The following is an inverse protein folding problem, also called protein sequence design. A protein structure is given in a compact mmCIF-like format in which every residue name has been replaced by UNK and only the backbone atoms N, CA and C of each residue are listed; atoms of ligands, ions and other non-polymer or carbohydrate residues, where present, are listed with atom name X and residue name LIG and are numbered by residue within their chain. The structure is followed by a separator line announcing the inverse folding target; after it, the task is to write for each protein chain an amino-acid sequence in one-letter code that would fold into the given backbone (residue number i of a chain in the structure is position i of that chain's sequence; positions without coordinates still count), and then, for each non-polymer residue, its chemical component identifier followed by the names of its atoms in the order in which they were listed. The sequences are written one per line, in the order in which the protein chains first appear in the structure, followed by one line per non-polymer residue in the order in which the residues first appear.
data_IF_675849448048
#
_entry.id   IF_675849448048
#
_cell.length_a   1.000
_cell.length_b   1.000
_cell.length_c   1.000
_cell.angle_alpha   90.00
_cell.angle_beta   90.00
_cell.angle_gamma   90.00
#
_symmetry.space_group_name_H-M   'P 1'
#
loop_
_entity.id
_entity.type
_entity.pdbx_description
1 polymer ?
#
# COMPACT_ATOMS: atom_id res chain seq x y z
N UNK A 1 33.26 -59.46 -62.80
CA UNK A 1 32.68 -60.16 -62.15
C UNK A 1 32.98 -59.85 -60.44
N UNK A 2 32.89 -58.91 -60.13
CA UNK A 2 32.71 -58.86 -58.16
C UNK A 2 31.04 -57.85 -58.09
N UNK A 3 30.89 -59.05 -56.85
CA UNK A 3 29.66 -58.88 -56.59
C UNK A 3 28.82 -57.75 -56.03
N UNK A 4 28.17 -57.33 -56.42
CA UNK A 4 27.07 -55.86 -54.95
C UNK A 4 26.49 -57.26 -53.99
N UNK A 5 26.78 -56.84 -52.56
CA UNK A 5 25.61 -57.05 -51.48
C UNK A 5 25.39 -56.12 -51.00
N UNK A 6 24.14 -55.14 -51.21
CA UNK A 6 23.52 -54.58 -50.37
C UNK A 6 23.20 -54.94 -48.81
N UNK A 7 22.80 -54.70 -47.78
CA UNK A 7 22.38 -54.27 -46.56
C UNK A 7 23.20 -53.91 -45.30
N UNK A 8 23.04 -53.33 -44.54
CA UNK A 8 21.45 -53.21 -43.63
C UNK A 8 21.71 -51.57 -43.50
N UNK A 9 20.18 -51.12 -43.60
CA UNK A 9 19.46 -49.65 -42.31
C UNK A 9 19.50 -50.98 -41.36
N UNK A 10 19.59 -50.24 -40.08
CA UNK A 10 18.72 -50.24 -38.82
C UNK A 10 19.10 -49.19 -38.36
N UNK A 11 17.40 -48.62 -38.12
CA UNK A 11 17.55 -47.52 -36.92
C UNK A 11 17.85 -48.16 -35.45
N UNK A 12 18.16 -46.64 -34.92
CA UNK A 12 18.18 -46.73 -33.58
C UNK A 12 18.69 -45.25 -33.37
N UNK A 13 17.38 -44.07 -33.27
CA UNK A 13 16.26 -43.84 -31.79
C UNK A 13 17.98 -43.58 -30.52
N UNK A 14 17.95 -42.80 -29.71
CA UNK A 14 18.50 -42.64 -28.70
C UNK A 14 19.85 -42.02 -28.59
N UNK A 15 20.16 -40.63 -29.13
CA UNK A 15 20.73 -39.64 -28.04
C UNK A 15 19.77 -38.49 -28.35
N UNK A 16 18.62 -38.02 -27.49
CA UNK A 16 18.24 -37.04 -27.15
C UNK A 16 18.10 -37.24 -25.76
N UNK A 17 18.70 -38.07 -25.35
CA UNK A 17 19.13 -37.99 -23.45
C UNK A 17 19.92 -36.96 -23.45
N UNK A 18 19.90 -35.57 -23.54
CA UNK A 18 20.40 -34.60 -22.85
C UNK A 18 20.06 -32.87 -22.69
N UNK A 19 18.19 -32.87 -23.38
CA UNK A 19 17.66 -31.64 -23.28
C UNK A 19 16.67 -32.31 -22.04
N UNK A 20 16.72 -32.47 -21.23
CA UNK A 20 16.23 -32.72 -19.77
C UNK A 20 16.62 -31.28 -19.23
N UNK A 21 16.83 -30.25 -19.84
CA UNK A 21 17.15 -29.20 -18.98
C UNK A 21 15.01 -28.22 -18.53
N UNK A 22 14.66 -28.39 -16.73
CA UNK A 22 14.29 -28.04 -16.41
C UNK A 22 12.71 -27.34 -17.44
N UNK A 23 11.43 -27.41 -16.81
CA UNK A 23 10.41 -26.48 -17.07
C UNK A 23 10.81 -25.20 -17.10
N UNK A 24 10.81 -24.91 -17.97
CA UNK A 24 10.05 -22.78 -18.73
C UNK A 24 9.71 -21.64 -17.44
N UNK A 25 10.40 -21.77 -16.05
CA UNK A 25 10.34 -21.11 -15.10
C UNK A 25 11.44 -19.83 -15.80
N UNK A 26 10.59 -19.04 -16.57
CA UNK A 26 10.65 -17.47 -16.89
C UNK A 26 12.43 -17.48 -16.99
N UNK A 27 13.27 -18.02 -18.14
CA UNK A 27 14.31 -18.02 -18.34
C UNK A 27 15.20 -16.33 -18.18
N UNK A 28 14.96 -15.68 -18.02
CA UNK A 28 15.52 -14.32 -17.15
C UNK A 28 17.35 -14.49 -17.39
N UNK A 29 17.63 -15.32 -17.14
CA UNK A 29 19.21 -15.40 -16.28
C UNK A 29 19.79 -16.15 -17.99
N UNK A 30 21.10 -15.41 -18.29
CA UNK A 30 21.69 -16.28 -19.29
C UNK A 30 22.68 -17.39 -18.70
N UNK A 31 22.28 -18.39 -19.55
CA UNK A 31 23.01 -19.30 -18.88
C UNK A 31 24.51 -19.67 -19.61
N UNK A 32 25.23 -19.82 -18.18
CA UNK A 32 26.51 -19.25 -18.22
C UNK A 32 27.17 -20.85 -18.58
N UNK A 33 28.35 -21.25 -20.10
CA UNK A 33 28.65 -22.41 -20.26
C UNK A 33 29.85 -22.75 -19.38
N UNK A 34 29.46 -23.51 -19.41
CA UNK A 34 30.88 -24.28 -18.42
C UNK A 34 32.77 -24.78 -19.36
N UNK A 35 33.19 -23.58 -18.77
CA UNK A 35 34.69 -23.49 -19.35
C UNK A 35 35.51 -24.66 -18.96
N UNK A 36 35.10 -25.89 -18.90
CA UNK A 36 36.09 -27.13 -19.19
C UNK A 36 36.29 -28.04 -20.07
N UNK A 37 37.24 -28.28 -20.51
CA UNK A 37 37.67 -29.30 -22.17
C UNK A 37 36.96 -30.73 -21.61
N UNK A 38 36.21 -31.54 -22.36
CA UNK A 38 35.96 -32.21 -22.65
C UNK A 38 37.22 -33.57 -22.42
N UNK A 39 36.85 -34.79 -21.75
CA UNK A 39 38.09 -35.80 -21.90
C UNK A 39 38.34 -36.43 -23.41
N UNK A 40 37.30 -35.97 -24.19
CA UNK A 40 37.61 -36.70 -25.74
C UNK A 40 37.61 -35.71 -26.84
N UNK A 41 37.51 -34.40 -26.65
CA UNK A 41 37.89 -32.94 -27.09
C UNK A 41 39.14 -32.75 -27.51
N UNK A 42 38.93 -32.55 -28.19
CA UNK A 42 40.99 -31.87 -29.17
C UNK A 42 41.00 -30.87 -29.11
N UNK A 43 41.76 -30.11 -28.77
CA UNK A 43 41.76 -28.45 -28.39
C UNK A 43 41.49 -26.98 -29.00
N UNK A 44 41.99 -27.40 -30.28
CA UNK A 44 40.85 -26.76 -31.41
C UNK A 44 39.62 -27.04 -31.25
N UNK A 45 38.73 -28.02 -30.93
CA UNK A 45 37.68 -28.43 -30.44
C UNK A 45 36.96 -27.15 -29.71
N UNK A 46 37.78 -27.78 -28.31
CA UNK A 46 37.13 -27.14 -27.35
C UNK A 46 37.14 -24.96 -27.62
N UNK A 47 38.05 -25.37 -28.15
CA UNK A 47 38.62 -22.99 -28.96
C UNK A 47 37.40 -22.71 -29.12
N UNK A 48 36.97 -23.39 -30.42
CA UNK A 48 35.60 -23.25 -31.36
C UNK A 48 34.75 -23.30 -30.37
N UNK A 49 34.14 -24.30 -29.57
CA UNK A 49 33.05 -24.73 -28.67
C UNK A 49 33.33 -23.27 -27.74
N UNK A 50 34.14 -22.72 -27.12
CA UNK A 50 34.38 -21.07 -26.43
C UNK A 50 34.06 -20.42 -27.12
N UNK A 51 34.46 -20.04 -28.43
CA UNK A 51 34.47 -18.31 -28.83
C UNK A 51 32.98 -18.88 -29.49
N UNK A 52 31.82 -19.98 -29.63
CA UNK A 52 30.87 -19.59 -30.64
C UNK A 52 29.99 -19.17 -29.50
N UNK A 53 30.08 -20.31 -27.89
CA UNK A 53 29.38 -20.15 -26.53
C UNK A 53 29.83 -18.61 -25.96
N UNK A 54 30.62 -17.66 -26.46
CA UNK A 54 31.23 -17.14 -25.37
C UNK A 54 30.41 -15.64 -26.64
N UNK A 55 30.30 -15.69 -27.61
CA UNK A 55 29.68 -14.77 -28.97
C UNK A 55 28.39 -14.90 -28.78
N UNK A 56 27.64 -16.13 -28.30
CA UNK A 56 26.32 -16.33 -27.85
C UNK A 56 25.80 -15.78 -26.66
N UNK A 57 26.41 -15.71 -25.92
CA UNK A 57 26.29 -15.35 -24.42
C UNK A 57 26.30 -13.72 -24.61
N UNK A 58 26.98 -13.48 -24.97
CA UNK A 58 27.36 -11.74 -25.33
C UNK A 58 26.13 -11.54 -26.26
N UNK A 59 25.69 -12.27 -27.44
CA UNK A 59 24.38 -11.57 -27.95
C UNK A 59 23.18 -11.60 -27.27
N UNK A 60 23.56 -12.58 -26.31
CA UNK A 60 22.36 -12.62 -25.79
C UNK A 60 21.86 -11.47 -24.33
N UNK A 61 23.77 -11.21 -23.68
CA UNK A 61 23.85 -10.22 -22.77
C UNK A 61 23.21 -8.27 -23.55
N UNK A 62 23.83 -8.49 -24.99
CA UNK A 62 23.42 -6.93 -25.78
C UNK A 62 21.75 -6.85 -25.75
N UNK A 63 20.90 -8.05 -25.56
CA UNK A 63 19.89 -8.04 -25.92
C UNK A 63 18.67 -8.17 -24.64
N UNK A 64 19.43 -7.81 -23.35
CA UNK A 64 18.95 -7.88 -22.31
C UNK A 64 18.14 -6.53 -21.69
N UNK A 65 17.40 -6.17 -21.56
CA UNK A 65 17.18 -4.93 -21.23
C UNK A 65 17.56 -4.31 -19.77
N UNK A 66 18.24 -3.10 -19.76
CA UNK A 66 19.27 -2.72 -18.24
C UNK A 66 18.38 -3.57 -16.84
N UNK A 67 18.56 -4.10 -16.33
CA UNK A 67 17.80 -4.67 -14.87
C UNK A 67 18.18 -3.92 -13.76
N UNK A 68 17.49 -2.79 -13.22
CA UNK A 68 17.54 -2.34 -11.96
C UNK A 68 16.35 -3.21 -10.50
N UNK A 69 17.58 -4.13 -10.32
CA UNK A 69 17.09 -4.79 -9.48
C UNK A 69 16.89 -3.74 -8.11
N UNK A 70 17.68 -2.95 -7.81
CA UNK A 70 17.31 -1.79 -6.78
C UNK A 70 16.05 -1.61 -6.56
N UNK A 71 15.81 -0.61 -7.98
CA UNK A 71 14.44 -0.34 -8.05
C UNK A 71 13.07 -0.97 -8.09
N UNK A 72 13.12 -2.39 -8.69
CA UNK A 72 12.09 -3.64 -8.73
C UNK A 72 11.67 -3.86 -7.35
N UNK A 73 13.10 -4.17 -6.48
CA UNK A 73 12.64 -4.61 -5.57
C UNK A 73 11.95 -3.50 -4.21
N UNK A 74 12.68 -2.06 -4.51
CA UNK A 74 11.98 -1.39 -3.57
C UNK A 74 10.54 -1.14 -3.98
N UNK A 75 10.16 -1.35 -5.37
CA UNK A 75 8.36 -1.13 -5.59
C UNK A 75 7.74 -2.41 -5.44
N UNK A 76 8.15 -3.75 -5.44
CA UNK A 76 7.73 -5.03 -4.92
C UNK A 76 7.03 -4.98 -3.75
N UNK A 77 8.21 -4.68 -2.90
CA UNK A 77 8.14 -4.63 -1.05
C UNK A 77 6.57 -4.13 -0.39
N UNK A 78 6.08 -2.66 -1.27
CA UNK A 78 4.41 -2.39 -0.28
C UNK A 78 3.80 -2.03 -1.44
N UNK A 79 3.42 -2.30 -2.79
CA UNK A 79 2.23 -2.07 -3.34
C UNK A 79 1.59 -3.09 -3.24
N UNK A 80 0.09 -2.59 -2.14
CA UNK A 80 -0.76 -2.93 -2.25
C UNK A 80 -2.12 -2.97 -3.35
N UNK A 81 -2.85 -4.16 -3.86
CA UNK A 81 -3.37 -4.31 -4.96
C UNK A 81 -4.53 -3.29 -4.86
N UNK A 82 -5.05 -2.89 -6.23
CA UNK A 82 -5.74 -1.64 -6.61
C UNK A 82 -6.92 -1.98 -6.31
N UNK A 83 -7.48 -3.17 -6.03
CA UNK A 83 -8.67 -3.62 -5.59
C UNK A 83 -8.65 -3.35 -3.44
N UNK A 84 -7.52 -3.36 -3.18
CA UNK A 84 -7.53 -2.88 -1.94
C UNK A 84 -7.65 -1.75 -1.49
N UNK A 85 -6.64 -0.71 -2.45
CA UNK A 85 -6.63 0.79 -2.48
C UNK A 85 -8.07 1.77 -2.79
N UNK A 86 -8.46 1.04 -3.50
CA UNK A 86 -9.71 0.95 -3.49
C UNK A 86 -11.10 0.86 -2.95
N UNK A 87 -10.53 -0.06 -2.01
CA UNK A 87 -11.42 -0.87 -0.92
C UNK A 87 -11.42 0.25 0.27
N UNK A 88 -9.89 0.91 0.49
CA UNK A 88 -9.42 1.45 1.83
C UNK A 88 -9.85 3.13 1.37
N UNK A 89 -10.14 3.34 0.19
CA UNK A 89 -10.57 4.84 -0.20
C UNK A 89 -12.19 4.86 0.05
N UNK A 90 -13.15 4.18 -0.22
CA UNK A 90 -14.66 3.98 0.15
C UNK A 90 -14.90 3.85 1.31
N UNK A 91 -14.09 2.92 1.81
CA UNK A 91 -14.12 2.86 3.62
C UNK A 91 -14.02 4.37 4.05
N UNK A 92 -13.00 5.46 3.81
CA UNK A 92 -12.48 6.90 4.08
C UNK A 92 -13.78 7.74 3.69
N UNK A 93 -13.93 7.45 2.28
CA UNK A 93 -15.25 8.42 1.85
C UNK A 93 -16.69 8.03 2.73
N UNK A 94 -16.95 6.63 2.91
CA UNK A 94 -17.94 6.52 4.12
C UNK A 94 -17.81 7.22 4.98
N UNK A 95 -16.57 7.01 5.70
CA UNK A 95 -16.57 7.77 7.83
C UNK A 95 -16.85 9.35 7.20
N UNK A 96 -16.39 10.36 6.47
CA UNK A 96 -16.60 11.57 5.84
C UNK A 96 -18.06 11.81 5.84
N UNK A 97 -18.20 11.19 4.78
CA UNK A 97 -19.60 11.19 4.68
C UNK A 97 -20.36 11.46 5.73
N UNK A 98 -20.35 9.98 6.77
CA UNK A 98 -21.38 10.14 7.88
C UNK A 98 -20.71 10.87 8.83
N UNK A 99 -20.06 11.88 8.77
CA UNK A 99 -19.31 13.13 9.65
C UNK A 99 -19.95 14.24 8.76
N UNK A 100 -19.93 14.58 7.91
CA UNK A 100 -20.85 15.71 7.43
C UNK A 100 -22.10 15.40 7.41
N UNK A 101 -23.28 14.66 7.14
CA UNK A 101 -24.54 14.17 7.87
C UNK A 101 -25.11 14.59 8.86
N UNK A 102 -23.91 14.31 10.19
CA UNK A 102 -23.82 14.44 11.62
C UNK A 102 -23.67 15.77 11.49
N UNK A 103 -23.01 16.76 11.10
CA UNK A 103 -22.88 18.01 11.10
C UNK A 103 -24.32 18.39 10.60
N UNK A 104 -24.63 18.18 9.22
CA UNK A 104 -26.07 18.68 8.69
C UNK A 104 -27.28 18.78 9.42
N UNK A 105 -27.29 17.49 10.10
CA UNK A 105 -28.48 17.26 11.45
C UNK A 105 -28.44 17.82 12.49
N UNK A 106 -26.90 18.29 12.92
CA UNK A 106 -26.95 19.21 14.27
C UNK A 106 -27.00 20.61 13.76
N UNK A 107 -27.05 21.06 12.37
CA UNK A 107 -27.28 22.73 11.87
C UNK A 107 -28.76 22.45 11.73
N UNK A 108 -29.29 21.65 11.07
CA UNK A 108 -30.99 21.31 11.05
C UNK A 108 -31.25 21.60 12.29
N UNK A 109 -31.11 21.04 13.97
CA UNK A 109 -31.85 21.23 14.58
C UNK A 109 -31.05 22.44 15.19
N UNK A 110 -30.32 23.06 14.96
CA UNK A 110 -29.66 24.23 15.54
C UNK A 110 -30.80 25.58 14.58
N UNK A 111 -30.85 25.45 13.39
CA UNK A 111 -31.67 26.28 12.90
C UNK A 111 -33.54 25.98 13.24
N UNK A 112 -34.07 25.00 13.57
CA UNK A 112 -35.23 24.57 14.01
C UNK A 112 -35.62 25.02 15.57
N UNK A 113 -34.19 24.95 16.15
CA UNK A 113 -34.31 25.25 17.49
C UNK A 113 -34.39 27.48 17.55
N UNK A 114 -33.49 27.72 16.34
CA UNK A 114 -33.57 29.29 16.67
C UNK A 114 -34.93 30.21 16.33
N UNK A 115 -36.18 29.58 15.95
CA UNK A 115 -36.86 30.06 15.42
C UNK A 115 -38.82 29.63 15.96
N UNK A 116 -38.27 29.50 17.14
CA UNK A 116 -39.44 29.36 17.71
C UNK A 116 -39.95 30.15 18.93
N UNK A 117 -40.47 31.53 18.44
CA UNK A 117 -40.82 32.04 19.38
C UNK A 117 -42.26 31.95 18.63
N UNK A 118 -42.68 30.92 18.66
CA UNK A 118 -44.37 30.81 18.94
C UNK A 118 -44.72 31.37 20.31
N UNK A 119 -45.57 32.73 19.74
CA UNK A 119 -46.73 33.45 20.47
C UNK A 119 -47.48 32.56 21.41
N UNK A 120 -47.27 31.98 22.16
CA UNK A 120 -48.04 30.72 22.99
C UNK A 120 -49.10 32.06 23.93
N UNK A 121 -50.46 31.37 22.93
CA UNK A 121 -51.84 30.81 22.74
C UNK A 121 -52.16 30.17 24.42
N UNK A 122 -52.54 31.24 25.32
CA UNK A 122 -52.94 30.19 26.44
C UNK A 122 -54.23 30.21 26.74
N UNK A 123 -54.31 28.83 26.25
CA UNK A 123 -55.68 28.14 26.81
C UNK A 123 -55.81 27.48 28.16
N UNK A 124 -55.97 28.26 29.50
CA UNK A 124 -56.49 28.03 30.33
C UNK A 124 -57.23 26.74 30.76
N UNK A 125 -56.69 25.24 31.00
CA UNK A 125 -57.31 24.31 31.22
C UNK A 125 -57.39 24.22 32.74
N UNK A 126 -58.81 24.49 33.55
CA UNK A 126 -58.76 24.20 34.92
C UNK A 126 -58.95 22.61 35.05
N UNK A 127 -58.78 22.05 36.11
CA UNK A 127 -59.30 21.43 37.33
C UNK A 127 -58.13 20.42 37.39
N UNK A 128 -58.09 20.22 38.68
CA UNK A 128 -57.05 19.37 40.12
C UNK A 128 -57.54 17.85 39.77
N UNK A 129 -56.29 17.31 39.85
CA UNK A 129 -56.56 15.95 41.56
C UNK A 129 -54.89 15.65 42.23
N UNK A 130 -55.13 16.02 43.28
CA UNK A 130 -53.86 15.01 44.05
C UNK A 130 -53.69 13.70 43.71
N UNK A 131 -52.29 12.96 43.43
CA UNK A 131 -51.84 11.83 44.09
C UNK A 131 -50.32 11.59 44.14
N UNK A 132 -50.24 11.93 45.25
CA UNK A 132 -49.03 11.52 45.81
C UNK A 132 -48.71 10.47 46.39
N UNK A 133 -48.05 9.36 45.69
CA UNK A 133 -47.50 7.97 46.40
C UNK A 133 -46.04 8.24 46.89
N UNK A 134 -45.89 7.63 48.10
CA UNK A 134 -44.81 7.39 48.76
C UNK A 134 -44.18 6.29 48.43
N UNK A 135 -42.59 6.14 47.96
CA UNK A 135 -41.35 5.18 47.81
C UNK A 135 -40.86 5.38 46.48
N UNK A 136 -39.53 5.32 46.84
CA UNK A 136 -37.60 5.41 45.93
C UNK A 136 -37.22 6.47 45.47
N UNK A 137 -37.32 7.13 46.93
CA UNK A 137 -35.77 8.22 47.24
C UNK A 137 -34.82 6.93 46.48
N UNK A 138 -33.81 6.60 45.00
CA UNK A 138 -32.74 6.63 45.08
C UNK A 138 -31.44 6.88 45.98
N UNK A 139 -31.02 5.99 47.27
CA UNK A 139 -29.71 6.45 47.85
C UNK A 139 -28.82 7.32 47.10
N UNK A 140 -28.39 8.67 47.88
CA UNK A 140 -27.71 9.58 47.16
C UNK A 140 -26.78 9.11 47.17
N UNK A 141 -26.00 7.96 47.62
CA UNK A 141 -24.90 7.25 47.20
C UNK A 141 -24.43 6.59 46.07
N UNK A 142 -26.04 6.62 45.88
CA UNK A 142 -26.08 5.46 43.90
C UNK A 142 -25.84 7.07 43.31
N UNK A 143 -26.03 8.10 43.53
CA UNK A 143 -26.06 9.36 42.34
C UNK A 143 -23.92 9.91 42.74
N UNK A 144 -23.81 9.78 43.78
CA UNK A 144 -22.48 9.78 44.06
C UNK A 144 -21.37 8.90 43.25
N UNK A 145 -21.88 7.53 44.09
CA UNK A 145 -20.86 6.29 43.48
C UNK A 145 -21.20 5.38 41.86
N UNK A 146 -21.82 6.00 40.87
CA UNK A 146 -21.75 5.91 39.87
C UNK A 146 -21.36 3.93 39.29
N UNK A 147 -22.66 3.83 39.31
CA UNK A 147 -22.52 2.14 38.64
C UNK A 147 -23.79 0.85 39.18
N UNK A 148 -24.31 0.71 38.57
CA UNK A 148 -24.34 0.04 36.98
C UNK A 148 -25.44 -0.65 36.22
N UNK A 149 -25.85 -0.05 35.07
CA UNK A 149 -26.48 -1.12 34.16
C UNK A 149 -26.84 -0.36 32.94
N UNK A 150 -26.16 -1.12 31.91
CA UNK A 150 -26.02 -1.26 30.47
C UNK A 150 -26.86 0.53 29.94
N UNK A 151 -25.59 1.31 29.66
CA UNK A 151 -26.23 2.20 28.36
C UNK A 151 -24.56 2.36 27.46
N UNK A 152 -24.51 2.47 26.02
CA UNK A 152 -23.16 2.81 25.24
C UNK A 152 -23.33 3.94 25.10
N UNK A 153 -23.79 4.98 25.90
CA UNK A 153 -23.34 6.58 26.23
C UNK A 153 -22.12 7.12 26.95
N UNK A 154 -21.24 6.79 26.54
CA UNK A 154 -20.00 7.12 26.94
C UNK A 154 -19.59 8.66 26.38
N UNK A 155 -20.83 9.62 25.97
CA UNK A 155 -19.59 10.66 25.56
C UNK A 155 -18.81 10.90 25.88
N UNK A 156 -17.74 10.82 24.91
CA UNK A 156 -16.26 11.57 25.58
C UNK A 156 -16.57 12.50 25.87
N UNK A 157 -16.28 12.64 27.38
CA UNK A 157 -15.92 14.02 28.25
C UNK A 157 -15.54 15.12 27.33
N UNK A 158 -16.51 16.24 27.00
CA UNK A 158 -16.19 17.57 26.09
C UNK A 158 -14.92 17.89 26.93
N UNK A 159 -14.25 18.21 25.91
CA UNK A 159 -12.53 18.49 26.22
C UNK A 159 -12.64 19.81 26.40
N UNK A 160 -12.03 20.50 27.18
CA UNK A 160 -12.33 22.18 27.28
C UNK A 160 -11.82 22.38 26.25
N UNK A 161 -12.32 24.09 26.25
CA UNK A 161 -11.66 24.62 24.94
C UNK A 161 -10.12 24.92 25.11
N UNK A 162 -9.83 25.71 26.42
CA UNK A 162 -8.66 25.16 26.41
C UNK A 162 -7.86 24.31 26.14
N UNK A 163 -8.11 22.84 26.40
CA UNK A 163 -7.18 21.67 25.71
C UNK A 163 -7.59 21.58 24.33
N UNK A 164 -8.16 21.60 24.01
CA UNK A 164 -8.38 22.19 22.43
C UNK A 164 -7.78 23.38 21.92
N UNK A 165 -7.71 24.30 22.55
CA UNK A 165 -6.24 25.25 21.72
C UNK A 165 -4.85 24.85 21.61
N UNK A 166 -4.50 24.38 22.74
CA UNK A 166 -3.50 23.24 23.10
C UNK A 166 -3.05 22.60 22.44
N UNK A 167 -4.31 21.34 21.89
CA UNK A 167 -3.94 20.46 20.86
C UNK A 167 -3.74 20.64 19.42
N UNK A 168 -4.48 22.11 18.95
CA UNK A 168 -4.56 23.28 17.63
C UNK A 168 -2.95 23.47 17.76
N UNK A 169 -2.87 23.94 18.50
CA UNK A 169 -1.13 24.73 18.84
C UNK A 169 -0.29 23.45 18.54
N UNK A 170 -0.25 22.45 18.95
CA UNK A 170 0.99 21.17 19.01
C UNK A 170 0.73 20.52 17.62
N UNK A 171 -0.59 20.81 16.99
CA UNK A 171 -0.54 20.07 15.60
C UNK A 171 0.20 21.14 14.50
N UNK A 172 -0.50 22.95 15.07
CA UNK A 172 0.16 23.41 13.44
C UNK A 172 2.17 23.20 13.63
N UNK A 173 2.52 23.41 15.07
CA UNK A 173 3.91 23.31 15.26
C UNK A 173 4.59 21.75 14.52
N UNK A 174 3.98 20.58 14.85
CA UNK A 174 4.32 19.58 13.91
C UNK A 174 4.04 19.56 12.37
N UNK A 175 2.96 19.81 11.74
CA UNK A 175 2.85 20.10 10.67
C UNK A 175 3.96 20.79 10.06
N UNK A 176 4.11 22.19 10.74
CA UNK A 176 5.41 22.95 10.47
C UNK A 176 6.68 22.65 10.42
N UNK A 177 7.24 21.60 11.06
CA UNK A 177 8.26 20.99 11.73
C UNK A 177 8.08 19.56 9.96
N UNK A 178 7.10 18.86 10.38
CA UNK A 178 7.25 18.02 9.24
C UNK A 178 7.71 18.58 7.76
N UNK A 179 6.91 19.92 7.33
CA UNK A 179 6.97 20.52 6.01
C UNK A 179 8.47 20.64 5.69
N UNK A 180 9.32 21.30 6.95
CA UNK A 180 10.37 21.99 7.08
C UNK A 180 11.63 20.71 6.99
N UNK A 181 11.22 19.77 7.32
CA UNK A 181 11.99 17.74 7.01
C UNK A 181 11.78 17.66 6.46
N UNK A 182 10.51 17.76 5.64
CA UNK A 182 10.56 17.57 4.30
C UNK A 182 10.61 18.31 2.78
N UNK A 183 11.07 19.67 2.86
CA UNK A 183 12.11 20.64 1.94
C UNK A 183 13.01 20.28 1.94
N UNK A 184 14.01 20.08 3.77
CA UNK A 184 15.13 19.09 3.48
C UNK A 184 15.69 18.50 3.10
N UNK A 185 14.58 17.63 3.10
CA UNK A 185 14.99 16.29 2.07
C UNK A 185 15.16 16.11 0.61
N UNK A 186 14.31 17.18 0.13
CA UNK A 186 13.93 17.76 -1.08
C UNK A 186 15.34 18.64 -1.75
N UNK A 187 15.77 19.61 -1.18
CA UNK A 187 17.21 20.16 -1.58
C UNK A 187 18.37 19.30 -1.80
N UNK A 188 18.87 18.57 -1.17
CA UNK A 188 19.59 18.02 -1.35
C UNK A 188 19.70 16.91 -3.04
N UNK A 189 18.27 16.36 -3.23
CA UNK A 189 17.85 15.77 -4.71
C UNK A 189 17.87 16.88 -5.33
N UNK A 190 17.03 18.19 -5.41
CA UNK A 190 17.22 19.46 -6.24
C UNK A 190 18.79 19.58 -6.28
N UNK A 191 19.86 19.85 -5.62
CA UNK A 191 21.10 20.02 -5.81
C UNK A 191 21.88 19.03 -6.59
N UNK A 192 21.66 17.85 -6.26
CA UNK A 192 22.38 16.46 -6.97
C UNK A 192 22.19 17.10 -8.59
N UNK A 193 20.82 17.22 -9.22
CA UNK A 193 20.26 17.01 -9.78
C UNK A 193 20.55 17.86 -10.74
N UNK A 194 20.53 19.44 -9.99
CA UNK A 194 21.10 20.36 -11.40
C UNK A 194 23.16 20.32 -11.55
N UNK A 195 23.53 19.43 -10.14
CA UNK A 195 25.10 19.67 -10.46
C UNK A 195 25.24 18.32 -11.73
N UNK A 196 24.90 17.68 -11.82
CA UNK A 196 24.94 16.63 -12.97
C UNK A 196 24.11 16.72 -13.89
N UNK A 197 23.19 18.15 -14.03
CA UNK A 197 23.11 19.19 -15.56
C UNK A 197 24.37 19.17 -15.74
N UNK A 198 24.97 20.46 -14.88
CA UNK A 198 25.89 21.01 -15.10
C UNK A 198 27.56 20.76 -15.55
N UNK A 199 27.41 19.53 -15.14
CA UNK A 199 28.42 18.65 -16.12
C UNK A 199 28.22 17.96 -16.76
N UNK A 200 27.34 17.98 -17.33
CA UNK A 200 26.74 17.48 -18.75
C UNK A 200 26.57 17.86 -20.01
N UNK A 201 26.08 19.68 -19.65
CA UNK A 201 26.56 20.66 -20.47
C UNK A 201 27.62 21.42 -20.27
N UNK A 202 29.33 21.38 -20.25
CA UNK A 202 29.93 22.28 -20.08
C UNK A 202 30.03 23.59 -21.03
N UNK A 203 29.74 25.03 -20.63
CA UNK A 203 30.43 25.56 -21.53
C UNK A 203 31.31 25.58 -22.27
#
# INVERSE_FOLDING_TARGET
MRSQKNKCKRKAEEKEASARGEPYQLQTDIPVPRFKRGKRESENAYIQRMDQESQHVLFLTRNQIERHPEMEEQQAVHVKSEKKKEHDRKRLEKLIKKREEKKEKRQELEYFKGNQQLHSTVIQSTTAQRHSVPGEKPLLLKTLLGSSSASPSQRPASVSMARQRIIQEERERVVKAYRDLKKLKQQPLSQTVVSVEKLKNPD
#
